data_IF_543677937741
#
_entry.id   IF_543677937741
#
_cell.length_a   1.000
_cell.length_b   1.000
_cell.length_c   1.000
_cell.angle_alpha   90.00
_cell.angle_beta   90.00
_cell.angle_gamma   90.00
#
_symmetry.space_group_name_H-M   'P 1'
#
loop_
_entity.id
_entity.type
_entity.pdbx_description
1 polymer ?
#
# COMPACT_ATOMS: atom_id res chain seq x y z
N UNK A 1 -0.09 -1.66 10.21
CA UNK A 1 -0.18 -2.66 9.58
C UNK A 1 0.21 -3.34 8.60
N UNK A 2 0.94 -3.81 8.03
CA UNK A 2 0.85 -3.82 6.72
C UNK A 2 0.92 -5.12 7.17
N UNK A 3 0.17 -5.99 5.68
CA UNK A 3 -0.05 -7.94 5.33
C UNK A 3 0.19 -7.31 4.39
N UNK A 4 1.54 -7.67 4.22
CA UNK A 4 1.93 -7.88 2.86
C UNK A 4 2.01 -9.64 2.25
N UNK A 5 0.72 -9.99 1.78
CA UNK A 5 0.13 -10.85 1.08
C UNK A 5 0.78 -11.53 0.09
N UNK A 6 1.93 -12.07 -0.32
CA UNK A 6 2.62 -12.56 -1.66
C UNK A 6 1.62 -14.22 -2.51
N UNK A 7 1.84 -14.37 -2.99
CA UNK A 7 1.57 -15.21 -3.86
C UNK A 7 2.19 -16.33 -3.49
N UNK A 8 1.37 -17.49 -2.85
CA UNK A 8 1.74 -18.88 -2.47
C UNK A 8 0.89 -19.47 -3.96
N UNK A 9 1.48 -20.07 -4.69
CA UNK A 9 1.89 -21.39 -5.49
C UNK A 9 0.91 -22.70 -4.18
N UNK A 10 -0.17 -22.81 -4.84
CA UNK A 10 -0.62 -23.79 -4.03
C UNK A 10 -0.14 -25.06 -4.47
N UNK A 11 0.21 -26.37 -4.01
CA UNK A 11 0.39 -27.15 -4.54
C UNK A 11 -0.68 -28.05 -5.02
N UNK A 12 -0.87 -28.69 -5.71
CA UNK A 12 -1.78 -29.37 -6.20
C UNK A 12 -2.44 -30.14 -5.86
N UNK A 13 -3.26 -30.32 -4.31
CA UNK A 13 -3.55 -31.61 -3.95
C UNK A 13 -4.79 -30.97 -3.03
N UNK A 14 -5.91 -30.61 -3.20
CA UNK A 14 -6.80 -30.58 -2.16
C UNK A 14 -8.13 -30.03 -3.91
N UNK A 15 -9.35 -30.71 -4.21
CA UNK A 15 -10.20 -30.28 -4.85
C UNK A 15 -11.04 -30.11 -3.89
N UNK A 16 -11.16 -28.86 -2.83
CA UNK A 16 -11.98 -28.16 -2.45
C UNK A 16 -13.11 -27.85 -2.94
N UNK A 17 -14.11 -27.80 -3.32
CA UNK A 17 -15.23 -26.93 -3.70
C UNK A 17 -15.26 -25.44 -3.28
N UNK A 18 -14.37 -24.64 -3.79
CA UNK A 18 -14.06 -23.28 -3.21
C UNK A 18 -15.66 -22.46 -4.10
N UNK A 19 -16.27 -21.97 -3.22
CA UNK A 19 -17.45 -20.82 -3.61
C UNK A 19 -17.33 -20.13 -4.64
N UNK A 20 -17.91 -19.90 -5.83
CA UNK A 20 -17.68 -18.97 -6.55
C UNK A 20 -17.27 -17.57 -6.41
N UNK A 21 -17.40 -17.21 -5.44
CA UNK A 21 -17.37 -15.77 -4.93
C UNK A 21 -16.00 -15.75 -3.93
N UNK A 22 -15.56 -17.00 -3.26
CA UNK A 22 -14.50 -17.13 -2.68
C UNK A 22 -13.13 -17.02 -3.40
N UNK A 23 -13.16 -17.51 -4.82
CA UNK A 23 -12.41 -17.43 -5.62
C UNK A 23 -11.91 -15.98 -6.28
N UNK A 24 -12.89 -14.90 -6.29
CA UNK A 24 -12.66 -13.43 -6.83
C UNK A 24 -11.99 -12.83 -5.38
N UNK A 25 -12.07 -13.25 -4.50
CA UNK A 25 -11.44 -12.93 -3.02
C UNK A 25 -10.19 -12.72 -2.82
N UNK A 26 -9.94 -13.98 -3.12
CA UNK A 26 -8.60 -14.65 -3.04
C UNK A 26 -7.82 -13.71 -4.02
N UNK A 27 -8.20 -13.44 -5.10
CA UNK A 27 -7.62 -12.89 -6.43
C UNK A 27 -7.18 -11.34 -6.22
N UNK A 28 -8.14 -10.45 -5.38
CA UNK A 28 -7.83 -9.27 -5.20
C UNK A 28 -6.97 -8.70 -3.89
N UNK A 29 -6.58 -10.05 -3.54
CA UNK A 29 -5.72 -9.48 -2.01
C UNK A 29 -4.08 -9.28 -2.56
N UNK A 30 -3.86 -9.58 -3.79
CA UNK A 30 -2.53 -9.65 -4.35
C UNK A 30 -2.56 -7.70 -5.24
N UNK A 31 -3.89 -6.91 -5.00
CA UNK A 31 -4.10 -5.36 -5.01
C UNK A 31 -3.69 -4.66 -4.23
N UNK A 32 -2.56 -4.77 -3.33
CA UNK A 32 -2.48 -4.20 -1.76
C UNK A 32 -3.12 -2.83 -1.80
N UNK A 33 -3.41 -2.74 -0.51
CA UNK A 33 -4.03 -1.69 0.68
C UNK A 33 -2.33 -0.88 0.90
N UNK A 34 -2.48 -0.02 -0.22
CA UNK A 34 -1.25 1.31 -0.08
C UNK A 34 -1.94 2.11 1.10
N UNK A 35 -1.32 2.06 2.26
CA UNK A 35 -0.84 3.28 3.17
C UNK A 35 -0.41 4.53 1.85
N UNK A 36 -0.95 5.27 1.44
CA UNK A 36 -0.28 6.35 0.49
C UNK A 36 0.83 7.41 0.86
N UNK A 37 2.06 6.98 1.56
CA UNK A 37 2.84 8.06 2.21
C UNK A 37 3.66 8.67 1.06
N UNK A 38 3.54 9.82 0.97
CA UNK A 38 4.15 10.69 -0.60
C UNK A 38 5.14 11.34 -0.04
N UNK A 39 6.20 11.31 -0.83
CA UNK A 39 7.49 12.01 -1.24
C UNK A 39 7.76 13.23 -2.16
N UNK A 40 8.52 14.50 -1.81
CA UNK A 40 8.37 15.08 -2.93
C UNK A 40 9.64 14.81 -3.60
N UNK A 41 9.59 15.16 -5.33
CA UNK A 41 10.56 14.68 -5.97
C UNK A 41 12.53 16.05 -5.81
N UNK A 42 13.18 15.09 -5.69
CA UNK A 42 14.58 15.49 -5.74
C UNK A 42 15.13 15.31 -6.48
N UNK A 43 15.75 16.17 -7.91
CA UNK A 43 16.68 15.89 -9.03
C UNK A 43 17.82 14.71 -8.67
N UNK A 44 17.99 13.83 -9.66
CA UNK A 44 18.52 12.65 -9.52
C UNK A 44 19.81 13.46 -10.03
N UNK A 45 21.31 13.40 -8.60
CA UNK A 45 22.13 13.84 -9.56
C UNK A 45 23.19 12.33 -9.46
N UNK A 46 24.00 12.35 -10.36
CA UNK A 46 24.71 10.85 -10.19
C UNK A 46 25.76 10.68 -8.98
N UNK A 47 26.03 8.90 -8.60
CA UNK A 47 26.99 9.02 -7.63
C UNK A 47 28.72 9.41 -7.68
N UNK A 48 29.23 9.95 -6.98
CA UNK A 48 30.22 10.03 -7.29
C UNK A 48 31.31 10.83 -6.32
N UNK A 49 30.95 10.59 -5.03
CA UNK A 49 32.20 11.18 -4.01
C UNK A 49 32.14 10.65 -2.67
N UNK A 50 33.04 10.07 -2.08
CA UNK A 50 33.38 10.51 -0.40
C UNK A 50 33.69 11.73 -0.62
N UNK A 51 32.60 12.45 0.63
CA UNK A 51 32.53 13.79 1.00
C UNK A 51 31.54 13.82 1.89
N UNK A 52 31.52 14.63 3.12
CA UNK A 52 30.43 15.25 3.53
C UNK A 52 29.30 15.68 2.34
N UNK A 53 28.05 15.17 2.03
CA UNK A 53 27.41 15.81 0.77
C UNK A 53 26.94 17.42 1.12
N UNK A 54 27.36 18.60 0.31
CA UNK A 54 27.67 19.48 0.20
C UNK A 54 26.12 20.12 0.10
N UNK A 55 24.80 19.43 -0.48
CA UNK A 55 23.75 19.82 -0.37
C UNK A 55 22.84 19.32 0.75
N UNK A 56 23.26 18.61 1.45
CA UNK A 56 22.27 18.72 2.75
C UNK A 56 22.13 19.56 3.58
N UNK A 57 21.07 19.59 3.65
CA UNK A 57 20.37 21.03 4.17
C UNK A 57 20.65 20.69 5.80
N UNK A 58 21.40 21.71 6.29
CA UNK A 58 21.46 21.87 7.94
C UNK A 58 20.20 21.94 8.45
N UNK A 59 20.20 20.76 9.48
CA UNK A 59 19.13 20.60 10.37
C UNK A 59 18.30 21.96 10.90
N UNK A 60 18.94 23.32 10.55
CA UNK A 60 18.12 24.54 11.04
C UNK A 60 17.32 25.20 9.75
N UNK A 61 18.02 24.58 8.34
CA UNK A 61 17.74 25.21 7.04
C UNK A 61 16.42 24.01 6.85
N UNK A 62 17.05 22.78 7.27
CA UNK A 62 15.42 22.23 6.37
C UNK A 62 14.22 22.53 7.13
N UNK A 63 14.17 22.70 8.84
CA UNK A 63 12.82 23.12 9.40
C UNK A 63 12.28 24.23 8.71
N UNK A 64 12.86 25.66 8.28
CA UNK A 64 12.22 26.70 7.69
C UNK A 64 11.69 26.70 6.24
N UNK A 65 11.94 25.69 5.37
CA UNK A 65 11.79 25.19 3.90
C UNK A 65 11.07 23.68 4.05
N UNK A 66 10.68 23.53 5.28
CA UNK A 66 10.06 22.36 5.01
C UNK A 66 8.71 22.30 4.32
N UNK A 67 7.93 21.42 3.10
CA UNK A 67 6.81 21.39 2.76
C UNK A 67 5.71 21.66 3.93
N UNK A 68 4.75 22.09 3.41
CA UNK A 68 3.72 21.64 4.69
C UNK A 68 2.91 20.05 4.75
N UNK A 69 3.07 19.85 6.17
CA UNK A 69 2.57 18.84 6.34
C UNK A 69 3.70 17.74 6.17
N UNK A 70 5.04 17.70 5.75
CA UNK A 70 5.80 17.11 5.39
C UNK A 70 7.23 16.81 6.96
N UNK A 71 7.63 15.75 6.74
CA UNK A 71 8.73 15.99 7.59
C UNK A 71 9.99 15.66 7.15
N UNK A 72 11.28 15.61 7.11
CA UNK A 72 12.67 15.47 6.93
C UNK A 72 12.88 14.06 7.31
N UNK A 73 13.33 13.24 6.72
CA UNK A 73 13.84 11.68 6.83
C UNK A 73 15.08 12.26 6.29
N UNK A 74 16.55 12.50 7.28
CA UNK A 74 17.97 12.26 6.76
C UNK A 74 18.32 10.65 5.80
N UNK A 75 18.78 11.26 4.63
CA UNK A 75 19.47 9.83 4.43
C UNK A 75 20.36 9.26 5.28
N UNK A 76 20.94 7.86 4.29
CA UNK A 76 21.90 7.05 5.52
C UNK A 76 22.03 5.52 4.86
N UNK A 77 22.91 4.91 5.79
CA UNK A 77 23.05 3.10 4.87
C UNK A 77 21.72 2.74 6.17
N UNK A 78 20.81 1.45 6.25
CA UNK A 78 20.50 1.04 6.98
C UNK A 78 20.55 -0.80 6.34
N UNK A 79 20.17 -1.45 7.25
CA UNK A 79 20.04 -3.18 7.04
C UNK A 79 18.71 -3.64 6.23
N UNK A 80 18.53 -3.38 4.99
CA UNK A 80 16.80 -3.81 4.75
C UNK A 80 16.73 -4.85 4.70
N UNK A 81 15.33 -5.51 4.77
CA UNK A 81 14.92 -6.79 5.38
C UNK A 81 15.33 -7.24 6.59
N UNK A 82 15.01 -8.92 6.18
CA UNK A 82 15.40 -9.83 7.66
C UNK A 82 16.19 -10.84 7.03
N UNK A 83 16.44 -11.38 8.15
CA UNK A 83 17.07 -12.89 8.00
C UNK A 83 16.34 -13.75 8.53
N UNK A 84 15.27 -13.15 9.69
CA UNK A 84 14.20 -14.21 10.74
C UNK A 84 13.83 -15.28 9.59
N UNK A 85 13.27 -16.55 10.00
CA UNK A 85 12.29 -17.85 9.40
C UNK A 85 11.32 -17.33 8.91
N UNK A 86 10.69 -16.58 10.08
CA UNK A 86 9.49 -16.48 10.29
C UNK A 86 8.98 -15.79 9.50
N UNK A 87 10.09 -14.54 8.49
CA UNK A 87 9.17 -13.45 7.79
C UNK A 87 9.04 -14.66 6.46
N UNK A 88 8.41 -13.24 5.81
CA UNK A 88 8.21 -13.45 3.68
C UNK A 88 9.44 -14.02 3.34
N UNK A 89 9.61 -15.16 2.50
CA UNK A 89 10.79 -15.31 1.24
C UNK A 89 11.23 -14.17 0.55
N UNK A 90 10.26 -13.18 0.75
CA UNK A 90 10.30 -11.60 0.28
C UNK A 90 11.66 -10.73 0.52
N UNK A 91 11.03 -10.78 2.09
CA UNK A 91 11.69 -9.81 2.71
C UNK A 91 13.52 -10.47 3.06
N UNK A 92 13.77 -10.88 2.78
CA UNK A 92 15.21 -11.91 2.86
C UNK A 92 15.96 -11.98 1.29
N UNK A 93 17.34 -11.79 1.64
CA UNK A 93 18.36 -11.64 2.79
C UNK A 93 18.19 -10.38 3.48
N UNK A 94 19.07 -9.92 4.16
CA UNK A 94 18.80 -8.91 4.94
C UNK A 94 19.98 -8.47 4.11
N UNK A 95 19.97 -6.71 3.87
CA UNK A 95 20.73 -6.34 2.84
C UNK A 95 21.31 -5.01 3.55
N UNK A 96 22.63 -3.77 3.04
CA UNK A 96 23.06 -3.05 3.21
C UNK A 96 21.76 -2.03 1.84
N UNK A 97 21.15 -1.14 2.39
CA UNK A 97 21.05 -0.09 1.65
C UNK A 97 21.22 1.33 1.55
N UNK A 98 21.69 2.08 0.71
CA UNK A 98 22.00 3.63 0.91
C UNK A 98 20.81 4.09 0.70
N UNK A 99 20.41 5.30 1.48
CA UNK A 99 19.27 6.19 1.16
C UNK A 99 19.33 7.48 1.07
N UNK A 100 19.14 8.21 -0.01
CA UNK A 100 18.98 10.15 0.05
C UNK A 100 18.13 9.98 1.05
N UNK A 101 18.27 11.50 1.59
CA UNK A 101 17.59 12.41 2.50
C UNK A 101 16.50 12.64 1.82
N UNK A 102 15.03 12.67 1.76
CA UNK A 102 13.52 13.21 1.48
C UNK A 102 12.61 13.41 2.54
N UNK A 103 11.82 14.09 1.73
CA UNK A 103 10.80 14.75 2.60
C UNK A 103 9.69 13.70 2.33
N UNK A 104 8.78 13.37 3.67
CA UNK A 104 7.75 12.44 3.42
C UNK A 104 6.47 13.33 4.38
N UNK A 105 5.65 12.64 4.01
CA UNK A 105 4.09 12.81 4.88
C UNK A 105 4.32 12.53 5.83
N UNK A 106 3.91 13.45 6.70
CA UNK A 106 3.71 13.20 8.41
C UNK A 106 2.60 11.82 9.04
N UNK A 107 1.56 11.92 7.62
CA UNK A 107 0.41 10.75 7.91
C UNK A 107 -0.14 10.54 6.31
N UNK A 108 -0.61 9.44 6.89
CA UNK A 108 -1.73 8.49 5.38
C UNK A 108 -2.41 10.04 4.82
N UNK A 109 -2.16 10.00 3.47
CA UNK A 109 -3.30 10.79 3.06
C UNK A 109 -5.02 10.57 3.63
N UNK A 110 -5.79 11.92 3.83
CA UNK A 110 -6.34 11.72 4.41
C UNK A 110 -8.00 11.81 3.79
N UNK A 111 -9.28 11.27 3.88
CA UNK A 111 -10.25 11.38 2.73
C UNK A 111 -10.54 12.66 2.90
N UNK A 112 -10.32 14.02 3.47
CA UNK A 112 -10.61 15.41 2.90
C UNK A 112 -9.36 15.85 1.86
N UNK A 113 -8.39 14.97 2.00
CA UNK A 113 -7.10 15.50 0.71
C UNK A 113 -7.43 15.00 -0.26
N UNK A 114 -7.92 13.42 -0.20
CA UNK A 114 -7.94 12.55 -1.88
C UNK A 114 -9.63 13.00 -2.22
N UNK A 115 -10.41 13.66 -1.44
CA UNK A 115 -11.60 14.20 -1.34
C UNK A 115 -10.81 15.94 -2.48
N UNK A 116 -10.26 16.58 -2.09
CA UNK A 116 -9.64 17.65 -3.03
C UNK A 116 -9.15 17.39 -4.72
N UNK A 117 -8.43 16.18 -4.20
CA UNK A 117 -8.04 15.84 -5.81
C UNK A 117 -9.02 15.18 -6.74
N UNK A 118 -9.59 14.67 -6.39
CA UNK A 118 -11.43 13.99 -7.12
C UNK A 118 -11.82 15.55 -7.62
N UNK A 119 -12.16 16.15 -6.58
CA UNK A 119 -12.98 17.42 -6.94
C UNK A 119 -11.95 18.35 -7.83
N UNK A 120 -10.84 18.25 -8.09
CA UNK A 120 -9.79 19.13 -8.86
C UNK A 120 -9.99 18.73 -10.05
N UNK A 121 -9.81 16.83 -10.40
CA UNK A 121 -9.71 16.58 -11.43
C UNK A 121 -10.89 15.92 -12.09
N UNK A 122 -11.94 15.33 -11.11
CA UNK A 122 -12.87 14.51 -11.59
C UNK A 122 -12.44 13.22 -11.88
N UNK A 123 -11.50 12.89 -11.38
CA UNK A 123 -10.83 11.20 -10.76
C UNK A 123 -11.63 9.90 -10.35
N UNK A 124 -11.83 9.17 -11.39
CA UNK A 124 -12.33 7.89 -10.85
C UNK A 124 -11.48 6.76 -10.69
N UNK A 125 -12.01 6.01 -9.55
CA UNK A 125 -11.19 5.38 -8.40
C UNK A 125 -11.11 3.78 -9.56
N UNK A 126 -9.94 2.73 -9.37
CA UNK A 126 -9.86 1.94 -9.51
C UNK A 126 -11.16 0.65 -9.37
N UNK A 127 -11.29 1.15 -7.92
CA UNK A 127 -12.55 0.39 -7.41
C UNK A 127 -14.08 0.53 -7.79
N UNK A 128 -13.84 2.22 -8.86
CA UNK A 128 -15.38 2.76 -9.39
C UNK A 128 -15.49 2.28 -10.67
N UNK A 129 -14.37 1.53 -11.30
CA UNK A 129 -14.26 0.71 -12.35
C UNK A 129 -14.88 -0.62 -12.57
N UNK A 130 -15.78 -0.96 -13.76
CA UNK A 130 -15.76 -2.47 -14.06
C UNK A 130 -14.95 -2.90 -14.17
N UNK A 131 -14.59 -4.38 -13.71
CA UNK A 131 -13.06 -5.32 -13.84
C UNK A 131 -13.22 -5.55 -15.49
N UNK A 132 -12.03 -5.02 -16.21
CA UNK A 132 -11.65 -5.74 -17.13
C UNK A 132 -11.04 -7.43 -17.51
N UNK A 133 -12.40 -8.04 -17.36
CA UNK A 133 -11.77 -9.55 -17.38
C UNK A 133 -10.42 -9.90 -18.33
N UNK A 134 -10.23 -9.06 -19.49
CA UNK A 134 -9.12 -9.64 -20.24
C UNK A 134 -7.52 -8.88 -19.72
N UNK A 135 -8.10 -8.28 -18.54
CA UNK A 135 -6.78 -7.90 -17.71
C UNK A 135 -6.68 -8.47 -16.11
N UNK A 136 -7.94 -9.38 -15.87
CA UNK A 136 -7.99 -9.86 -14.67
C UNK A 136 -7.41 -11.48 -14.78
N UNK A 137 -7.90 -12.18 -16.39
CA UNK A 137 -7.66 -13.53 -16.26
C UNK A 137 -5.68 -13.37 -16.87
N UNK A 138 -5.04 -12.49 -16.94
CA UNK A 138 -3.54 -12.67 -16.92
C UNK A 138 -3.07 -13.24 -15.52
N UNK A 139 -3.62 -12.46 -14.23
CA UNK A 139 -3.39 -12.71 -13.38
C UNK A 139 -3.81 -13.87 -12.49
N UNK A 140 -4.80 -14.68 -13.51
CA UNK A 140 -5.20 -15.73 -12.79
C UNK A 140 -4.35 -16.68 -13.61
N UNK A 141 -4.69 -18.70 -13.18
CA UNK A 141 -4.49 -19.43 -13.33
C UNK A 141 -4.64 -20.02 -14.95
N UNK A 142 -4.30 -20.55 -15.39
CA UNK A 142 -4.65 -20.53 -17.13
C UNK A 142 -5.59 -21.55 -16.79
N UNK A 143 -6.62 -21.51 -17.57
CA UNK A 143 -8.03 -21.78 -17.83
C UNK A 143 -8.97 -21.63 -17.06
N UNK A 144 -9.05 -20.30 -15.84
CA UNK A 144 -9.88 -19.93 -15.02
C UNK A 144 -11.08 -19.91 -15.64
N UNK A 145 -11.89 -20.07 -15.40
CA UNK A 145 -13.39 -19.57 -16.14
C UNK A 145 -13.76 -18.30 -16.12
N UNK A 146 -14.02 -17.54 -17.19
CA UNK A 146 -15.00 -16.05 -16.80
C UNK A 146 -16.13 -16.30 -15.94
N UNK A 147 -16.11 -15.54 -14.59
CA UNK A 147 -16.92 -15.28 -14.13
C UNK A 147 -18.67 -14.50 -14.43
N UNK A 148 -19.61 -14.64 -13.80
CA UNK A 148 -20.78 -13.63 -14.05
C UNK A 148 -20.70 -12.32 -14.77
N UNK A 149 -20.94 -11.88 -15.32
CA UNK A 149 -20.45 -10.13 -15.44
C UNK A 149 -21.40 -9.25 -14.32
N UNK A 150 -22.07 -9.34 -13.78
CA UNK A 150 -22.64 -9.18 -12.65
C UNK A 150 -21.05 -9.71 -11.27
N UNK A 151 -20.51 -10.29 -11.26
CA UNK A 151 -19.19 -10.53 -10.27
C UNK A 151 -17.85 -9.41 -11.19
N UNK A 152 -18.24 -8.88 -12.39
CA UNK A 152 -17.28 -8.19 -12.45
C UNK A 152 -17.74 -6.52 -12.32
N UNK A 153 -18.72 -5.91 -11.99
CA UNK A 153 -18.91 -5.23 -11.13
C UNK A 153 -18.42 -4.44 -10.32
N UNK A 154 -18.02 -3.01 -10.30
CA UNK A 154 -17.34 -2.42 -9.22
C UNK A 154 -17.24 -2.16 -8.30
N UNK A 155 -16.30 -2.24 -7.40
CA UNK A 155 -16.01 -2.68 -5.49
C UNK A 155 -14.86 -2.94 -5.51
N UNK A 156 -15.45 -3.72 -4.27
CA UNK A 156 -13.78 -3.22 -3.51
C UNK A 156 -13.87 -4.65 -2.18
N UNK A 157 -12.06 -5.10 -1.57
CA UNK A 157 -12.20 -5.79 -0.72
C UNK A 157 -12.78 -4.99 0.49
N UNK A 158 -13.65 -5.89 1.04
CA UNK A 158 -14.31 -5.15 2.68
C UNK A 158 -13.76 -5.77 3.20
N UNK A 159 -13.02 -5.89 4.83
CA UNK A 159 -12.84 -6.54 5.98
C UNK A 159 -14.32 -7.08 6.55
N UNK A 160 -14.38 -8.21 6.73
CA UNK A 160 -15.94 -8.38 7.19
C UNK A 160 -15.51 -9.56 8.79
N UNK A 161 -15.52 -8.86 10.15
CA UNK A 161 -14.70 -9.83 11.16
C UNK A 161 -15.64 -11.29 11.50
N UNK A 162 -15.27 -11.99 11.36
CA UNK A 162 -15.77 -13.56 11.50
C UNK A 162 -16.54 -13.45 12.70
N UNK A 163 -17.44 -14.31 12.83
CA UNK A 163 -18.38 -14.35 14.45
C UNK A 163 -17.38 -14.80 14.99
N UNK A 164 -16.07 -15.75 15.06
CA UNK A 164 -15.23 -16.35 15.97
C UNK A 164 -13.96 -17.10 15.51
N UNK A 165 -13.09 -17.58 16.02
CA UNK A 165 -11.99 -17.78 15.35
C UNK A 165 -12.00 -18.88 14.21
N UNK A 166 -11.18 -18.33 13.49
CA UNK A 166 -11.35 -18.92 12.08
C UNK A 166 -9.49 -18.86 11.47
N UNK A 167 -9.22 -20.11 10.81
CA UNK A 167 -8.09 -20.53 9.79
C UNK A 167 -7.73 -19.67 9.52
N UNK A 168 -6.06 -19.00 9.85
CA UNK A 168 -5.68 -17.92 9.39
C UNK A 168 -5.39 -17.94 7.83
N UNK A 169 -5.46 -18.95 6.98
CA UNK A 169 -4.75 -19.69 5.85
C UNK A 169 -5.80 -19.62 4.54
N UNK A 170 -7.11 -18.83 4.77
CA UNK A 170 -7.83 -18.49 4.06
C UNK A 170 -8.77 -17.27 4.63
N UNK A 171 -8.16 -16.11 3.54
CA UNK A 171 -8.37 -14.79 4.03
C UNK A 171 -10.15 -14.39 3.53
N UNK A 172 -10.86 -15.36 2.54
CA UNK A 172 -11.89 -15.28 2.34
C UNK A 172 -12.94 -15.67 3.64
N UNK A 173 -12.45 -15.88 4.88
CA UNK A 173 -13.39 -15.55 6.12
C UNK A 173 -13.60 -14.25 7.03
N UNK A 174 -12.58 -13.24 6.07
CA UNK A 174 -12.76 -11.76 6.85
C UNK A 174 -12.64 -10.81 5.49
N UNK A 175 -12.20 -11.20 4.32
CA UNK A 175 -12.05 -10.34 3.18
C UNK A 175 -13.19 -10.76 2.15
N UNK A 176 -14.57 -9.78 1.99
CA UNK A 176 -15.48 -9.61 1.14
C UNK A 176 -15.34 -8.75 -0.04
N UNK A 177 -15.47 -9.52 -1.17
CA UNK A 177 -15.76 -8.45 -2.41
C UNK A 177 -16.76 -7.62 -1.97
N UNK A 178 -17.24 -6.60 -2.13
CA UNK A 178 -18.64 -6.05 -1.65
C UNK A 178 -18.75 -5.07 -3.38
N UNK A 179 -19.86 -5.19 -3.91
CA UNK A 179 -20.05 -4.55 -5.22
C UNK A 179 -20.25 -2.99 -4.61
N UNK A 180 -20.07 -1.70 -5.05
CA UNK A 180 -20.22 -0.22 -5.01
C UNK A 180 -18.99 -0.11 -3.60
N UNK A 181 -18.31 -0.87 -3.13
CA UNK A 181 -17.71 -0.06 -2.22
C UNK A 181 -15.94 -0.13 -3.01
N UNK A 182 -16.48 1.17 -2.43
CA UNK A 182 -15.13 2.21 -3.06
C UNK A 182 -14.42 3.59 -1.90
N UNK A 183 -13.67 4.80 -2.19
CA UNK A 183 -13.12 5.29 -1.35
C UNK A 183 -14.29 6.23 -0.33
N UNK A 184 -15.23 6.59 -1.26
CA UNK A 184 -16.56 7.54 -0.61
C UNK A 184 -17.47 6.61 -0.03
N UNK A 185 -17.31 5.19 0.02
CA UNK A 185 -18.38 4.28 0.65
C UNK A 185 -17.14 2.76 1.33
N UNK A 186 -16.68 3.41 2.37
CA UNK A 186 -15.45 2.41 2.14
C UNK A 186 -15.80 0.72 2.45
N UNK A 187 -17.00 0.62 3.65
CA UNK A 187 -17.86 -0.96 3.95
C UNK A 187 -18.74 -1.13 2.41
N UNK A 188 -19.29 -0.38 1.66
CA UNK A 188 -19.74 -0.25 0.48
C UNK A 188 -21.14 -0.17 0.56
N UNK A 189 -22.24 0.71 -0.50
CA UNK A 189 -22.83 1.99 -0.90
C UNK A 189 -23.78 2.21 0.16
N UNK A 190 -24.07 1.49 1.16
CA UNK A 190 -24.57 2.24 2.33
C UNK A 190 -23.63 3.06 3.62
N UNK A 191 -22.67 2.64 3.32
CA UNK A 191 -21.61 3.43 4.25
C UNK A 191 -21.08 4.81 3.79
N UNK A 192 -20.50 5.76 4.12
CA UNK A 192 -20.06 7.05 4.26
C UNK A 192 -18.46 7.44 4.85
N UNK A 193 -17.87 8.41 3.90
CA UNK A 193 -16.66 8.89 4.90
C UNK A 193 -16.87 10.59 5.66
N UNK A 194 -18.45 10.41 5.94
CA UNK A 194 -19.10 11.44 6.40
C UNK A 194 -18.51 11.66 8.16
N UNK A 195 -17.65 12.24 8.58
CA UNK A 195 -17.48 12.59 9.86
C UNK A 195 -16.24 11.77 10.11
N UNK A 196 -15.49 11.69 8.70
CA UNK A 196 -13.97 10.54 9.01
C UNK A 196 -13.24 11.58 7.91
N UNK A 197 -13.24 12.98 7.76
CA UNK A 197 -12.58 13.85 7.22
C UNK A 197 -10.94 13.46 7.08
N UNK A 198 -10.50 13.28 8.09
CA UNK A 198 -9.27 13.17 8.81
C UNK A 198 -8.52 12.01 8.88
N UNK A 199 -9.12 10.41 8.37
CA UNK A 199 -9.00 9.28 8.55
C UNK A 199 -8.61 9.17 7.50
N UNK A 200 -7.57 8.40 7.24
CA UNK A 200 -6.82 7.64 6.05
C UNK A 200 -7.43 7.49 5.13
N UNK A 201 -7.71 7.70 3.68
CA UNK A 201 -8.36 7.41 2.57
C UNK A 201 -8.06 5.63 2.55
N UNK A 202 -8.97 4.71 2.27
CA UNK A 202 -8.38 3.38 1.91
C UNK A 202 -9.90 2.84 0.72
N UNK A 203 -9.68 2.21 0.09
CA UNK A 203 -10.26 1.99 -0.93
C UNK A 203 -9.46 1.64 -2.21
N UNK A 204 -8.35 2.42 -2.51
CA UNK A 204 -7.67 3.03 -3.21
C UNK A 204 -6.73 2.32 -3.83
N UNK A 205 -5.99 1.72 -5.22
CA UNK A 205 -5.54 0.77 -5.88
C UNK A 205 -3.99 1.90 -5.39
N UNK A 206 -2.61 1.05 -6.33
CA UNK A 206 -1.51 1.62 -6.10
C UNK A 206 -1.46 2.36 -7.57
N UNK A 207 -2.36 2.71 -8.43
CA UNK A 207 -3.10 3.57 -9.14
C UNK A 207 -3.15 4.60 -9.27
N UNK A 208 -4.17 4.72 -8.11
CA UNK A 208 -4.90 5.81 -7.46
C UNK A 208 -4.17 7.41 -6.90
N UNK A 209 -3.09 5.68 -6.11
CA UNK A 209 -2.19 6.45 -5.43
C UNK A 209 -1.21 7.17 -6.33
N UNK A 210 -0.73 6.40 -6.95
CA UNK A 210 0.18 7.75 -8.14
C UNK A 210 -0.01 8.78 -8.79
N UNK A 211 -1.76 8.25 -9.24
CA UNK A 211 -2.30 9.63 -9.53
C UNK A 211 -2.52 10.85 -8.70
N UNK A 212 -3.25 10.70 -7.38
CA UNK A 212 -2.99 11.30 -6.26
C UNK A 212 -1.61 12.24 -5.66
N UNK A 213 -0.86 11.41 -5.77
CA UNK A 213 0.49 11.78 -5.77
C UNK A 213 1.22 13.03 -6.92
N UNK A 214 1.12 12.91 -8.12
CA UNK A 214 1.46 13.25 -9.05
C UNK A 214 0.68 14.62 -9.10
N UNK A 215 -0.82 14.60 -8.83
CA UNK A 215 -1.44 15.82 -8.81
C UNK A 215 -0.94 16.66 -7.61
N UNK A 216 -0.57 15.77 -6.18
CA UNK A 216 -0.01 17.01 -5.30
C UNK A 216 1.51 17.21 -5.74
N UNK A 217 2.26 17.23 -6.62
CA UNK A 217 3.51 17.42 -6.82
C UNK A 217 4.77 16.33 -6.07
N UNK A 218 4.30 14.90 -5.68
CA UNK A 218 4.19 13.84 -4.85
C UNK A 218 4.78 13.16 -5.90
N UNK A 219 5.67 12.38 -5.30
CA UNK A 219 5.75 10.73 -5.40
C UNK A 219 5.43 9.54 -4.33
N UNK A 220 4.66 8.26 -4.80
CA UNK A 220 5.44 7.12 -3.68
C UNK A 220 6.31 7.18 -3.21
N UNK A 221 6.75 7.00 -1.92
CA UNK A 221 8.73 6.22 -1.28
C UNK A 221 8.99 4.77 -2.45
N UNK A 222 9.92 4.79 -2.67
CA UNK A 222 10.54 3.36 -2.82
C UNK A 222 10.44 2.65 -1.82
N UNK A 223 10.33 1.11 -1.31
CA UNK A 223 10.49 0.45 -0.73
C UNK A 223 11.78 0.38 0.14
N UNK A 224 12.75 0.88 -0.09
CA UNK A 224 13.65 1.35 0.74
C UNK A 224 13.65 2.59 1.56
N UNK A 225 13.26 3.60 0.55
CA UNK A 225 12.83 4.65 1.65
C UNK A 225 11.77 4.77 2.44
N UNK A 226 10.21 4.40 2.27
CA UNK A 226 9.70 3.34 3.21
C UNK A 226 10.44 2.61 4.41
N UNK A 227 10.23 1.73 4.31
CA UNK A 227 11.39 1.12 5.34
C UNK A 227 12.43 1.82 6.42
N UNK A 228 13.20 2.66 5.57
CA UNK A 228 14.12 3.10 6.29
C UNK A 228 13.39 4.18 6.97
N UNK A 229 12.14 4.80 6.72
CA UNK A 229 11.53 5.53 7.95
C UNK A 229 10.64 5.01 8.43
N UNK A 230 10.14 4.21 8.80
CA UNK A 230 8.99 3.07 9.55
C UNK A 230 10.11 2.83 10.09
N UNK A 231 11.23 2.26 10.34
CA UNK A 231 12.58 2.05 11.31
C UNK A 231 12.76 3.37 12.52
N UNK A 232 12.68 4.15 11.78
CA UNK A 232 13.03 5.60 12.64
C UNK A 232 14.39 5.61 13.64
N UNK A 233 15.50 5.02 12.88
CA UNK A 233 16.22 4.79 13.10
C UNK A 233 16.77 3.91 14.00
N UNK A 234 15.72 2.87 13.90
CA UNK A 234 15.99 1.17 14.89
C UNK A 234 16.96 0.35 14.19
N UNK A 235 17.83 0.05 14.23
CA UNK A 235 18.59 -1.25 13.49
C UNK A 235 18.41 -2.82 14.06
N UNK A 236 17.81 -3.39 12.89
CA UNK A 236 18.09 -5.12 13.22
C UNK A 236 16.43 -5.11 14.07
N UNK A 237 16.08 -4.31 14.35
CA UNK A 237 14.79 -4.63 14.86
C UNK A 237 13.23 -5.76 13.94
N UNK A 238 13.25 -6.24 14.61
CA UNK A 238 12.02 -7.29 14.40
C UNK A 238 10.94 -6.39 13.72
N UNK A 239 10.36 -5.44 14.86
CA UNK A 239 9.27 -4.87 14.10
C UNK A 239 9.40 -3.04 14.31
N UNK A 240 8.96 -2.00 13.74
CA UNK A 240 9.13 -0.51 13.97
C UNK A 240 8.98 0.14 15.16
N UNK A 241 8.73 -0.58 16.45
CA UNK A 241 8.88 -0.42 17.10
C UNK A 241 9.79 -0.94 18.66
N UNK A 242 10.45 -1.54 18.10
CA UNK A 242 11.69 -2.73 18.62
C UNK A 242 11.14 -4.22 18.64
N UNK A 243 11.80 -5.02 19.11
CA UNK A 243 11.46 -6.33 19.72
C UNK A 243 10.44 -7.28 20.36
N UNK A 244 9.72 -6.23 20.87
CA UNK A 244 8.77 -6.55 21.90
C UNK A 244 7.04 -6.58 21.45
N UNK A 245 6.15 -7.95 21.34
CA UNK A 245 5.49 -7.76 21.02
C UNK A 245 4.20 -7.58 21.86
#
# INVERSE_FOLDING_TARGET
>A
MHIWLKRRRLAPSARATISKGAQLALLFCSLGIASVLLVAGGTIASPNATGSNPDEPSRGQTQKNAPAGMVWIPGGTFLMGTNDKESFPNERPAHFVQVQGFWMDAHDVTNAEFSKFVEATGYVTTAEHKIDWEDLKKELAPGTPKPDDSDLAPGALVFTPASGPVPLNDLSLWWRWVHGANWRHPEGPASSIKGRENHPVVQVSWHDAVAYAQWAGKRLPTEAEWEFAARGGLESKRYVWGDDF
#
